data_IF_014193530470
#
_entry.id   IF_014193530470
#
_cell.length_a   1.000
_cell.length_b   1.000
_cell.length_c   1.000
_cell.angle_alpha   90.00
_cell.angle_beta   90.00
_cell.angle_gamma   90.00
#
_symmetry.space_group_name_H-M   'P 1'
#
loop_
_entity.id
_entity.type
_entity.pdbx_description
1 polymer ?
#
# COMPACT_ATOMS: atom_id res chain seq x y z
N UNK A 1 -18.23 -29.89 -6.52
CA UNK A 1 -18.96 -29.95 -5.45
C UNK A 1 -18.65 -28.51 -4.79
N UNK A 2 -19.60 -27.68 -4.85
CA UNK A 2 -19.47 -26.34 -4.69
C UNK A 2 -19.53 -26.24 -3.24
N UNK A 3 -18.20 -25.82 -2.67
CA UNK A 3 -17.85 -25.60 -1.38
C UNK A 3 -18.29 -24.50 -0.76
N UNK A 4 -19.49 -23.61 -1.07
CA UNK A 4 -20.28 -22.91 -0.95
C UNK A 4 -21.75 -22.76 -0.04
N UNK A 5 -22.19 -23.91 -0.31
CA UNK A 5 -23.15 -24.61 0.75
C UNK A 5 -23.56 -24.95 1.68
N UNK A 6 -22.16 -25.16 2.41
CA UNK A 6 -21.61 -25.84 3.55
C UNK A 6 -22.24 -24.47 4.55
N UNK A 7 -23.12 -24.95 5.62
CA UNK A 7 -23.34 -23.67 6.78
C UNK A 7 -22.82 -23.77 7.58
N UNK A 8 -21.65 -24.82 7.78
CA UNK A 8 -20.74 -24.70 9.13
C UNK A 8 -19.26 -23.67 8.62
N UNK A 9 -19.07 -23.27 7.11
CA UNK A 9 -18.49 -22.19 6.69
C UNK A 9 -18.45 -20.76 6.75
N UNK A 10 -17.46 -19.86 6.79
CA UNK A 10 -18.26 -18.49 6.81
C UNK A 10 -17.95 -17.89 5.73
N UNK A 11 -18.54 -17.45 5.12
CA UNK A 11 -19.23 -16.40 3.64
C UNK A 11 -18.21 -15.04 4.09
N UNK A 12 -16.78 -14.72 3.59
CA UNK A 12 -16.02 -13.46 3.44
C UNK A 12 -15.74 -13.10 2.61
N UNK A 13 -15.21 -11.69 1.93
CA UNK A 13 -14.69 -11.48 0.78
C UNK A 13 -13.50 -10.51 1.34
N UNK A 14 -12.62 -10.69 -0.02
CA UNK A 14 -11.11 -10.13 0.09
C UNK A 14 -11.70 -8.83 0.81
N UNK A 15 -10.59 -8.87 1.98
CA UNK A 15 -10.58 -7.15 2.57
C UNK A 15 -11.30 -7.09 3.47
N UNK A 16 -11.86 -8.16 4.03
CA UNK A 16 -12.90 -8.00 5.21
C UNK A 16 -12.42 -8.51 6.18
N UNK A 17 -12.70 -7.90 7.72
CA UNK A 17 -11.71 -7.78 9.05
C UNK A 17 -12.31 -9.36 9.41
N UNK A 18 -11.85 -10.24 10.07
CA UNK A 18 -12.67 -11.18 10.79
C UNK A 18 -11.47 -11.46 11.96
N UNK A 19 -12.50 -12.00 12.85
CA UNK A 19 -12.35 -11.73 14.30
C UNK A 19 -12.12 -13.34 14.81
N UNK A 20 -10.84 -13.60 15.01
CA UNK A 20 -10.71 -15.36 15.36
C UNK A 20 -11.53 -15.38 16.95
N UNK A 21 -12.46 -16.43 17.40
CA UNK A 21 -12.95 -16.81 18.11
C UNK A 21 -11.43 -17.60 19.04
N UNK A 22 -10.96 -16.78 20.18
CA UNK A 22 -9.71 -17.36 21.18
C UNK A 22 -9.99 -18.51 22.02
N UNK A 23 -11.70 -18.76 22.32
CA UNK A 23 -12.03 -19.77 23.45
C UNK A 23 -12.07 -21.04 23.08
N UNK A 24 -11.94 -21.55 21.41
CA UNK A 24 -11.97 -22.01 20.93
C UNK A 24 -10.41 -22.70 21.06
N UNK A 25 -10.35 -24.44 21.68
CA UNK A 25 -9.07 -25.02 21.77
C UNK A 25 -8.67 -25.64 20.43
N UNK A 26 -8.19 -24.58 19.35
CA UNK A 26 -7.95 -25.44 18.17
C UNK A 26 -6.71 -26.09 18.50
N UNK A 27 -7.15 -27.60 17.69
CA UNK A 27 -6.11 -28.47 17.64
C UNK A 27 -5.41 -28.27 16.69
N UNK A 28 -4.04 -28.07 16.67
CA UNK A 28 -2.63 -27.81 15.99
C UNK A 28 -2.54 -28.66 14.44
N UNK A 29 -3.50 -29.59 14.64
CA UNK A 29 -3.84 -30.46 13.26
C UNK A 29 -5.00 -29.70 12.33
N UNK A 30 -5.52 -28.83 13.03
CA UNK A 30 -6.50 -28.69 12.03
C UNK A 30 -6.39 -27.08 11.25
N UNK A 31 -6.31 -27.21 10.18
CA UNK A 31 -6.32 -25.85 8.86
C UNK A 31 -7.53 -25.35 9.02
N UNK A 32 -8.30 -24.96 9.63
CA UNK A 32 -9.48 -24.47 9.65
C UNK A 32 -9.71 -23.96 11.63
N UNK A 33 -10.33 -22.50 11.29
CA UNK A 33 -10.87 -22.30 12.85
C UNK A 33 -11.55 -21.14 13.05
N UNK A 34 -12.71 -21.06 13.54
CA UNK A 34 -14.07 -20.21 14.09
C UNK A 34 -13.55 -18.80 13.42
N UNK A 35 -14.30 -18.19 13.09
CA UNK A 35 -14.04 -16.69 13.18
C UNK A 35 -15.53 -15.77 12.98
N UNK A 36 -15.59 -14.38 13.23
CA UNK A 36 -16.65 -13.92 13.04
C UNK A 36 -16.52 -12.36 11.89
N UNK A 37 -16.79 -12.57 10.75
CA UNK A 37 -17.00 -11.33 9.76
C UNK A 37 -17.37 -9.72 10.59
N UNK A 38 -16.85 -9.20 11.18
CA UNK A 38 -17.24 -7.67 11.18
C UNK A 38 -18.17 -7.34 10.25
N UNK A 39 -17.94 -7.19 8.81
CA UNK A 39 -19.20 -6.86 8.16
C UNK A 39 -20.31 -7.47 7.82
N UNK A 40 -20.52 -8.78 8.77
CA UNK A 40 -21.68 -9.20 8.03
C UNK A 40 -22.62 -9.81 9.29
N UNK A 41 -21.60 -9.36 10.33
CA UNK A 41 -21.48 -10.40 11.50
C UNK A 41 -21.97 -11.81 11.79
N UNK A 42 -21.49 -12.50 10.64
CA UNK A 42 -21.67 -13.83 10.79
C UNK A 42 -20.43 -14.79 11.08
N UNK A 43 -21.07 -15.56 11.80
CA UNK A 43 -19.73 -16.58 12.46
C UNK A 43 -19.33 -18.41 11.68
N UNK A 44 -18.94 -18.35 11.31
CA UNK A 44 -18.22 -20.05 11.07
C UNK A 44 -16.80 -20.45 10.74
N UNK A 45 -16.52 -21.31 10.33
CA UNK A 45 -15.19 -22.04 9.85
C UNK A 45 -14.38 -21.31 8.88
N UNK A 46 -13.16 -20.95 8.82
CA UNK A 46 -11.96 -20.43 7.90
C UNK A 46 -11.19 -20.92 7.39
N UNK A 47 -10.52 -21.27 6.57
CA UNK A 47 -9.65 -21.55 6.59
C UNK A 47 -8.26 -20.91 6.86
N UNK A 48 -7.08 -21.30 7.42
CA UNK A 48 -5.65 -20.54 7.72
C UNK A 48 -5.61 -20.12 6.45
N UNK A 49 -5.23 -21.24 5.33
CA UNK A 49 -4.49 -20.64 4.23
C UNK A 49 -5.70 -19.64 3.34
N UNK A 50 -6.53 -18.79 3.45
CA UNK A 50 -7.07 -18.08 3.10
C UNK A 50 -7.51 -17.05 3.21
N UNK A 51 -7.01 -16.85 4.24
CA UNK A 51 -6.70 -15.77 5.71
C UNK A 51 -5.28 -15.22 6.04
N UNK A 52 -4.97 -13.45 6.52
CA UNK A 52 -3.80 -12.75 6.70
C UNK A 52 -3.97 -12.49 8.23
N UNK A 53 -2.90 -13.14 8.63
CA UNK A 53 -3.13 -12.53 10.31
C UNK A 53 -2.13 -11.49 10.56
N UNK A 54 -2.93 -10.43 10.86
CA UNK A 54 -2.51 -9.23 11.53
C UNK A 54 -1.98 -9.07 12.75
N UNK A 55 -0.59 -8.35 12.43
CA UNK A 55 0.52 -8.29 13.70
C UNK A 55 -0.14 -7.70 14.78
N UNK A 56 -1.39 -7.56 15.14
CA UNK A 56 -2.05 -6.39 16.25
C UNK A 56 -2.42 -7.28 17.45
N UNK A 57 -2.39 -6.68 18.24
CA UNK A 57 -3.01 -6.94 19.57
C UNK A 57 -4.17 -6.29 20.56
N UNK A 58 -4.58 -5.25 19.56
CA UNK A 58 -6.02 -4.43 19.62
C UNK A 58 -6.47 -4.10 18.29
N UNK A 59 -7.53 -4.05 18.27
CA UNK A 59 -8.64 -3.93 17.09
C UNK A 59 -7.39 -2.55 15.70
N UNK A 60 -7.43 -3.18 14.78
CA UNK A 60 -6.85 -2.26 13.71
C UNK A 60 -7.27 -0.95 13.27
N UNK A 61 -6.35 -0.23 13.09
CA UNK A 61 -7.27 1.23 12.92
C UNK A 61 -7.61 1.20 10.93
N UNK A 62 -8.45 2.19 10.58
CA UNK A 62 -8.60 2.09 9.57
C UNK A 62 -7.71 1.99 8.40
N UNK A 63 -6.97 3.22 8.45
CA UNK A 63 -5.30 3.17 8.08
C UNK A 63 -4.40 2.53 7.40
N UNK A 64 -4.50 1.63 8.66
CA UNK A 64 -3.47 -0.16 8.11
C UNK A 64 -4.57 -0.83 7.79
N UNK A 65 -6.20 -0.91 7.59
CA UNK A 65 -6.78 -1.63 7.00
C UNK A 65 -7.02 -1.67 5.14
N UNK A 66 -6.59 -0.12 5.00
CA UNK A 66 -6.89 0.57 3.47
C UNK A 66 -5.90 -0.49 2.72
N UNK A 67 -4.59 -1.28 2.82
CA UNK A 67 -3.92 -2.14 1.82
C UNK A 67 -4.20 -3.31 1.37
N UNK A 68 -5.05 -3.67 2.61
CA UNK A 68 -6.06 -4.98 2.23
C UNK A 68 -7.42 -4.97 1.83
N UNK A 69 -7.89 -3.99 1.55
CA UNK A 69 -9.32 -3.43 1.25
C UNK A 69 -8.42 -3.73 -0.47
N UNK A 70 -10.11 -4.48 -1.44
CA UNK A 70 -9.85 -4.28 -2.72
C UNK A 70 -9.72 -3.00 -3.38
N UNK A 71 -8.83 -2.74 -3.80
CA UNK A 71 -8.62 -1.39 -4.12
C UNK A 71 -9.52 -1.42 -5.84
N UNK A 72 -10.61 -0.91 -5.56
CA UNK A 72 -11.42 -0.62 -6.76
C UNK A 72 -10.70 0.54 -7.35
N UNK A 73 -9.82 0.43 -8.51
CA UNK A 73 -9.78 1.28 -9.33
C UNK A 73 -10.85 2.20 -9.51
N UNK A 74 -10.65 3.15 -8.76
CA UNK A 74 -12.04 4.38 -9.41
C UNK A 74 -11.47 4.30 -11.17
N UNK A 75 -12.39 3.80 -11.78
CA UNK A 75 -12.31 4.37 -12.95
C UNK A 75 -12.10 6.06 -12.85
N UNK A 76 -11.10 6.44 -13.56
CA UNK A 76 -10.58 7.34 -13.72
C UNK A 76 -11.76 8.15 -14.48
N UNK A 77 -12.66 8.80 -13.86
CA UNK A 77 -13.83 9.79 -14.55
C UNK A 77 -12.95 10.64 -14.23
N UNK A 78 -11.88 11.34 -15.28
CA UNK A 78 -11.70 12.47 -15.80
C UNK A 78 -12.57 13.47 -15.85
N UNK A 79 -13.56 13.95 -15.23
CA UNK A 79 -14.70 14.52 -14.21
C UNK A 79 -13.72 16.16 -13.96
N UNK A 80 -13.97 16.78 -14.81
CA UNK A 80 -13.26 18.25 -14.04
C UNK A 80 -13.65 18.65 -12.83
N UNK A 81 -12.95 18.83 -12.17
CA UNK A 81 -12.96 20.03 -10.94
C UNK A 81 -12.40 20.89 -11.02
N UNK A 82 -12.66 22.31 -11.35
CA UNK A 82 -12.05 23.56 -11.30
C UNK A 82 -11.08 23.69 -9.97
N UNK A 83 -9.88 23.29 -9.21
CA UNK A 83 -9.51 23.86 -7.92
C UNK A 83 -8.96 24.64 -8.72
N UNK A 84 -9.09 26.42 -8.35
CA UNK A 84 -7.85 27.38 -8.17
C UNK A 84 -7.17 26.96 -7.22
N UNK A 85 -6.45 26.52 -6.59
CA UNK A 85 -5.03 25.87 -6.13
C UNK A 85 -4.17 26.03 -7.05
N UNK A 86 -3.36 27.00 -7.26
CA UNK A 86 -2.41 27.76 -7.84
C UNK A 86 -1.61 26.30 -7.74
N UNK A 87 -1.51 25.37 -8.79
CA UNK A 87 -0.70 23.95 -8.83
C UNK A 87 0.40 24.29 -9.59
N UNK A 88 1.08 24.81 -8.65
CA UNK A 88 2.83 24.83 -9.31
C UNK A 88 3.14 23.19 -9.28
N UNK A 89 3.65 23.42 -10.65
CA UNK A 89 3.85 21.66 -11.37
C UNK A 89 5.41 21.63 -10.45
N UNK A 90 4.80 20.10 -9.55
CA UNK A 90 6.71 20.07 -9.32
C UNK A 90 7.33 19.94 -9.84
N UNK A 91 8.45 20.74 -9.65
CA UNK A 91 10.02 20.92 -9.87
C UNK A 91 10.15 19.31 -10.80
N UNK A 92 10.00 19.08 -12.51
CA UNK A 92 10.51 17.80 -13.11
C UNK A 92 11.54 17.24 -12.05
N UNK A 93 11.43 15.98 -11.81
CA UNK A 93 12.11 15.21 -11.03
C UNK A 93 13.30 15.42 -11.53
N UNK A 94 13.84 15.44 -13.38
CA UNK A 94 14.76 15.12 -14.09
C UNK A 94 15.70 16.83 -13.45
N UNK A 95 14.44 18.00 -13.50
CA UNK A 95 15.40 18.90 -13.55
C UNK A 95 15.69 19.26 -12.01
N UNK A 96 15.02 18.87 -11.02
CA UNK A 96 15.83 18.58 -9.90
C UNK A 96 16.87 18.20 -9.62
N UNK A 97 17.35 17.24 -9.72
CA UNK A 97 18.16 15.96 -10.05
C UNK A 97 19.55 17.14 -10.81
N UNK A 98 19.43 18.15 -11.81
CA UNK A 98 20.22 18.68 -12.77
C UNK A 98 20.96 19.95 -11.86
N UNK A 99 20.22 20.53 -10.95
CA UNK A 99 20.66 21.39 -10.35
C UNK A 99 20.72 21.10 -8.98
N UNK A 100 20.84 19.60 -8.49
CA UNK A 100 21.29 19.20 -7.33
C UNK A 100 22.17 17.84 -6.99
N UNK A 101 22.45 17.35 -7.79
CA UNK A 101 23.18 16.27 -8.13
C UNK A 101 24.32 16.92 -9.41
N UNK A 102 24.39 18.28 -9.76
CA UNK A 102 25.47 18.06 -10.41
C UNK A 102 27.18 17.43 -10.15
N UNK A 103 27.20 16.17 -11.33
CA UNK A 103 28.12 15.25 -11.29
C UNK A 103 29.36 16.16 -11.36
N UNK A 104 29.76 16.25 -9.85
CA UNK A 104 31.18 16.27 -9.78
C UNK A 104 32.07 15.34 -10.73
N UNK A 105 32.72 15.80 -11.70
CA UNK A 105 33.84 15.21 -12.32
C UNK A 105 33.17 14.31 -13.44
N UNK A 106 33.25 15.59 -14.83
CA UNK A 106 34.09 15.01 -16.14
C UNK A 106 35.17 16.54 -16.21
N UNK A 107 35.71 16.93 -15.53
CA UNK A 107 36.35 18.10 -15.77
C UNK A 107 37.21 18.29 -14.81
N UNK A 108 37.92 17.47 -14.30
CA UNK A 108 39.25 17.67 -13.61
C UNK A 108 40.23 17.78 -14.15
N UNK A 109 40.25 18.81 -15.22
CA UNK A 109 41.58 19.30 -15.69
C UNK A 109 41.12 20.69 -16.85
N UNK A 110 41.26 21.64 -15.99
CA UNK A 110 41.33 23.04 -16.57
C UNK A 110 41.17 23.77 -15.58
N UNK A 111 42.53 24.16 -14.61
CA UNK A 111 42.13 25.25 -14.01
C UNK A 111 42.62 26.67 -14.84
N UNK A 112 42.22 27.48 -14.30
CA UNK A 112 41.78 28.91 -14.16
C UNK A 112 43.43 29.54 -14.21
N UNK A 113 44.18 29.12 -15.23
CA UNK A 113 45.73 30.07 -15.66
C UNK A 113 45.79 30.76 -16.09
N UNK A 114 45.89 32.05 -15.00
CA UNK A 114 46.39 33.68 -15.22
C UNK A 114 46.66 34.04 -16.85
N UNK A 115 46.27 35.04 -17.49
CA UNK A 115 47.37 35.90 -18.05
C UNK A 115 47.53 36.29 -18.91
N UNK A 116 47.25 36.87 -19.97
CA UNK A 116 48.61 37.93 -20.79
C UNK A 116 48.04 39.30 -21.43
N UNK A 117 48.53 39.98 -21.00
CA UNK A 117 48.31 41.62 -21.63
C UNK A 117 48.83 42.05 -22.61
N UNK A 118 48.64 42.82 -23.30
CA UNK A 118 49.03 44.14 -24.45
C UNK A 118 49.60 43.76 -25.71
N UNK A 119 48.25 44.74 -26.42
CA UNK A 119 48.98 45.53 -28.04
C UNK A 119 50.17 45.00 -28.53
N UNK A 120 50.42 45.10 -29.91
CA UNK A 120 51.05 45.82 -30.91
C UNK A 120 49.97 45.77 -32.28
#
# INVERSE_FOLDING_TARGET
>A
VNKHDDPMLLVCKRGDLLVVDKDEKHSQDENWFRATNRRTSSSGAVSMDSVQFLPTLTNPTEEMLQPFRPNIRRASNAGNIPITEETVAPVSLKEFALENFRSAGKDGGRGASKGVTREK
#
